data_IF_253670988905
#
_entry.id   IF_253670988905
#
_cell.length_a   1.000
_cell.length_b   1.000
_cell.length_c   1.000
_cell.angle_alpha   90.00
_cell.angle_beta   90.00
_cell.angle_gamma   90.00
#
_symmetry.space_group_name_H-M   'P 1'
#
loop_
_entity.id
_entity.type
_entity.pdbx_description
1 polymer ?
#
# COMPACT_ATOMS: atom_id res chain seq x y z
N UNK A 1 -8.92 45.08 48.33
CA UNK A 1 -9.46 44.82 46.76
C UNK A 1 -8.78 44.42 45.62
N UNK A 2 -7.84 45.54 45.50
CA UNK A 2 -6.68 45.31 44.54
C UNK A 2 -6.43 43.66 44.21
N UNK A 3 -5.82 43.19 45.53
CA UNK A 3 -5.26 41.95 45.30
C UNK A 3 -5.97 40.90 44.79
N UNK A 4 -7.12 40.94 44.97
CA UNK A 4 -8.67 40.05 44.58
C UNK A 4 -9.13 40.22 42.88
N UNK A 5 -8.86 41.37 42.58
CA UNK A 5 -9.07 41.38 41.27
C UNK A 5 -7.65 40.82 40.35
N UNK A 6 -6.87 41.49 41.03
CA UNK A 6 -5.37 40.41 40.68
C UNK A 6 -5.13 38.94 40.33
N UNK A 7 -5.61 38.33 41.54
CA UNK A 7 -6.19 36.80 41.72
C UNK A 7 -6.90 36.89 40.53
N UNK A 8 -7.82 37.34 40.46
CA UNK A 8 -9.37 36.88 39.68
C UNK A 8 -8.79 36.92 38.40
N UNK A 9 -7.63 38.21 38.00
CA UNK A 9 -7.19 37.90 36.52
C UNK A 9 -6.14 36.90 36.43
N UNK A 10 -5.66 36.85 37.50
CA UNK A 10 -4.45 35.57 36.85
C UNK A 10 -4.97 34.34 36.39
N UNK A 11 -5.75 33.59 37.58
CA UNK A 11 -7.01 32.97 37.38
C UNK A 11 -7.53 32.26 36.41
N UNK A 12 -8.19 33.74 35.72
CA UNK A 12 -8.85 33.57 34.41
C UNK A 12 -8.09 33.57 33.14
N UNK A 13 -6.69 34.20 33.12
CA UNK A 13 -5.41 34.25 32.25
C UNK A 13 -4.98 32.80 32.10
N UNK A 14 -4.54 31.81 33.48
CA UNK A 14 -4.06 30.27 33.91
C UNK A 14 -5.48 29.21 32.99
N UNK A 15 -6.87 29.51 33.25
CA UNK A 15 -8.02 29.02 32.83
C UNK A 15 -7.76 29.06 31.72
N UNK A 16 -7.62 30.01 30.96
CA UNK A 16 -7.68 30.49 29.10
C UNK A 16 -6.59 29.45 28.31
N UNK A 17 -5.36 29.78 29.54
CA UNK A 17 -4.38 29.16 28.58
C UNK A 17 -4.60 27.61 28.99
N UNK A 18 -5.53 27.04 30.10
CA UNK A 18 -5.36 25.53 30.06
C UNK A 18 -6.29 25.32 28.89
N UNK A 19 -7.33 25.74 28.87
CA UNK A 19 -8.59 25.85 27.85
C UNK A 19 -8.17 25.71 26.20
N UNK A 20 -7.28 26.80 25.76
CA UNK A 20 -6.45 26.26 24.70
C UNK A 20 -5.71 25.31 24.31
N UNK A 21 -4.48 25.35 25.61
CA UNK A 21 -3.75 24.03 25.28
C UNK A 21 -4.50 22.75 25.37
N UNK A 22 -5.58 22.35 25.62
CA UNK A 22 -6.48 21.23 25.96
C UNK A 22 -6.86 21.22 24.09
N UNK A 23 -7.49 22.14 23.93
CA UNK A 23 -8.30 22.68 22.31
C UNK A 23 -6.88 21.96 21.70
N UNK A 24 -5.57 22.38 21.53
CA UNK A 24 -4.57 21.85 20.96
C UNK A 24 -4.60 21.06 20.74
N UNK A 25 -4.36 19.87 21.75
CA UNK A 25 -3.96 18.93 22.37
C UNK A 25 -5.70 18.22 21.65
N UNK A 26 -6.40 18.37 21.40
CA UNK A 26 -7.63 17.38 21.04
C UNK A 26 -7.29 17.39 19.69
N UNK A 27 -7.17 18.63 18.99
CA UNK A 27 -6.89 18.71 17.93
C UNK A 27 -5.83 18.05 16.85
N UNK A 28 -4.92 17.65 17.82
CA UNK A 28 -3.26 16.97 17.22
C UNK A 28 -3.41 15.36 17.34
N UNK A 29 -4.51 15.26 18.58
CA UNK A 29 -4.96 13.90 18.59
C UNK A 29 -6.10 13.39 17.47
N UNK A 30 -6.93 14.23 17.16
CA UNK A 30 -7.88 13.75 15.71
C UNK A 30 -7.05 13.93 14.64
N UNK A 31 -5.88 15.09 14.08
CA UNK A 31 -5.59 14.85 13.43
C UNK A 31 -4.63 13.72 13.45
N UNK A 32 -3.81 13.13 14.41
CA UNK A 32 -2.84 11.83 14.46
C UNK A 32 -4.22 10.54 13.99
N UNK A 33 -4.94 11.04 14.65
CA UNK A 33 -6.07 9.36 14.53
C UNK A 33 -6.48 9.06 13.34
N UNK A 34 -6.79 10.75 12.42
CA UNK A 34 -7.53 10.48 11.40
C UNK A 34 -6.33 9.97 10.12
N UNK A 35 -4.74 10.41 10.50
CA UNK A 35 -4.00 10.19 9.82
C UNK A 35 -3.39 8.90 10.08
N UNK A 36 -3.67 8.11 10.87
CA UNK A 36 -3.30 6.51 11.43
C UNK A 36 -4.17 5.63 10.65
N UNK A 37 -5.98 6.16 10.66
CA UNK A 37 -6.51 5.84 10.33
C UNK A 37 -6.95 5.12 8.46
N UNK A 38 -6.02 6.35 7.80
CA UNK A 38 -5.88 6.21 6.21
C UNK A 38 -4.84 5.73 5.78
N UNK A 39 -3.42 5.54 6.98
CA UNK A 39 -2.37 4.60 6.38
C UNK A 39 -2.75 3.14 7.15
N UNK A 40 -3.43 3.37 8.18
CA UNK A 40 -4.59 1.06 8.06
C UNK A 40 -4.90 1.28 6.49
N UNK A 41 -5.84 1.64 6.06
CA UNK A 41 -6.86 1.49 5.10
C UNK A 41 -5.81 1.55 4.01
N UNK A 42 -4.50 2.31 3.59
CA UNK A 42 -3.85 2.69 2.70
C UNK A 42 -3.11 1.04 3.18
N UNK A 43 -3.02 0.61 4.06
CA UNK A 43 -2.33 -0.98 4.07
C UNK A 43 -3.34 -2.21 3.73
N UNK A 44 -3.70 -2.09 4.51
CA UNK A 44 -5.40 -3.25 4.05
C UNK A 44 -5.52 -3.09 2.62
N UNK A 45 -5.54 -2.15 1.82
CA UNK A 45 -5.70 -2.10 0.67
C UNK A 45 -4.86 -2.83 -0.04
N UNK A 46 -3.28 -2.59 0.27
CA UNK A 46 -2.23 -3.15 -0.38
C UNK A 46 -2.38 -4.56 0.02
N UNK A 47 -2.42 -5.31 1.11
CA UNK A 47 -2.85 -6.44 1.48
C UNK A 47 -3.61 -7.39 0.31
N UNK A 48 -4.74 -7.13 1.04
CA UNK A 48 -6.03 -7.16 -0.31
C UNK A 48 -5.13 -7.39 -2.07
N UNK A 49 -4.73 -6.32 -2.08
CA UNK A 49 -3.97 -6.27 -3.83
C UNK A 49 -3.13 -7.32 -3.95
N UNK A 50 -2.17 -7.74 -2.56
CA UNK A 50 -1.19 -8.72 -2.78
C UNK A 50 -2.05 -9.88 -2.93
N UNK A 51 -2.96 -10.19 -1.71
CA UNK A 51 -3.33 -11.70 -2.17
C UNK A 51 -4.29 -11.91 -3.54
N UNK A 52 -4.44 -10.98 -3.99
CA UNK A 52 -5.74 -11.21 -5.28
C UNK A 52 -3.86 -11.31 -6.36
N UNK A 53 -3.27 -10.79 -6.19
CA UNK A 53 -1.91 -10.69 -7.13
C UNK A 53 -1.81 -12.48 -7.08
N UNK A 54 -1.19 -12.90 -5.63
CA UNK A 54 -0.82 -14.16 -5.93
C UNK A 54 -1.76 -14.79 -6.05
N UNK A 55 -3.28 -14.96 -5.90
CA UNK A 55 -4.11 -16.18 -6.27
C UNK A 55 -4.36 -16.07 -7.68
N UNK A 56 -4.02 -14.82 -8.31
CA UNK A 56 -4.45 -14.75 -10.24
C UNK A 56 -2.46 -15.56 -10.30
N UNK A 57 -2.11 -14.89 -9.70
CA UNK A 57 -0.64 -15.67 -10.49
C UNK A 57 -0.69 -17.32 -10.00
N UNK A 58 -1.09 -17.93 -8.69
CA UNK A 58 -1.38 -19.39 -8.89
C UNK A 58 -2.08 -19.87 -9.70
N UNK A 59 -3.13 -19.30 -10.07
CA UNK A 59 -4.34 -19.45 -11.17
C UNK A 59 -3.11 -19.85 -12.65
N UNK A 60 -2.55 -18.54 -12.83
CA UNK A 60 -2.05 -18.90 -13.87
C UNK A 60 -0.66 -19.45 -14.25
N UNK A 61 -0.28 -20.17 -12.99
CA UNK A 61 0.51 -21.10 -12.90
C UNK A 61 0.14 -22.07 -13.35
N UNK A 62 -1.40 -22.62 -12.86
CA UNK A 62 -1.88 -24.02 -12.87
C UNK A 62 -2.36 -23.70 -14.32
N UNK A 63 -2.80 -23.11 -15.06
CA UNK A 63 -3.29 -23.11 -16.44
C UNK A 63 -1.73 -23.39 -17.15
N UNK A 64 -0.56 -22.45 -16.80
CA UNK A 64 0.43 -22.91 -17.39
C UNK A 64 0.75 -24.28 -17.86
N UNK A 65 0.92 -25.01 -15.90
CA UNK A 65 1.05 -26.38 -16.00
C UNK A 65 0.51 -26.94 -16.58
N UNK A 66 -0.96 -26.93 -16.86
CA UNK A 66 -2.00 -27.35 -17.80
C UNK A 66 -1.51 -27.71 -19.40
N UNK A 67 -1.29 -26.49 -19.55
CA UNK A 67 -0.47 -26.26 -21.12
C UNK A 67 0.86 -27.13 -21.31
N UNK A 68 1.58 -27.09 -20.17
CA UNK A 68 2.46 -27.57 -20.62
C UNK A 68 2.47 -29.28 -20.46
N UNK A 69 1.45 -29.77 -19.90
CA UNK A 69 0.72 -31.12 -20.15
C UNK A 69 0.36 -31.62 -21.08
N UNK A 70 -0.02 -30.48 -22.15
CA UNK A 70 -1.17 -30.71 -22.93
C UNK A 70 -2.38 -30.48 -22.80
N UNK A 71 -3.03 -30.11 -21.80
CA UNK A 71 -4.10 -30.39 -21.23
C UNK A 71 -5.18 -29.39 -21.15
N UNK A 72 -4.50 -28.35 -21.45
CA UNK A 72 -5.46 -26.70 -21.46
C UNK A 72 -4.50 -25.88 -22.76
N UNK A 73 -5.38 -25.00 -23.36
CA UNK A 73 -4.47 -23.69 -24.18
C UNK A 73 -3.74 -22.76 -23.42
N UNK A 74 -2.96 -22.37 -23.60
CA UNK A 74 -2.01 -20.87 -22.97
C UNK A 74 -2.59 -20.23 -22.80
N UNK A 75 -2.50 -19.70 -21.46
CA UNK A 75 -3.30 -18.72 -20.84
C UNK A 75 -3.26 -16.85 -21.60
N UNK A 76 -4.32 -16.48 -21.80
CA UNK A 76 -4.13 -15.12 -22.31
C UNK A 76 -3.16 -14.15 -21.49
N UNK A 77 -2.83 -13.49 -22.62
CA UNK A 77 -1.79 -12.23 -21.45
C UNK A 77 -0.71 -12.69 -20.89
N UNK A 78 -0.05 -14.32 -22.10
CA UNK A 78 1.38 -14.79 -21.41
C UNK A 78 2.00 -14.38 -22.62
N UNK A 79 3.34 -13.78 -22.26
CA UNK A 79 4.33 -14.15 -22.89
C UNK A 79 5.31 -15.17 -23.26
N UNK A 80 5.97 -15.24 -24.94
CA UNK A 80 6.78 -16.50 -24.51
C UNK A 80 8.36 -15.79 -25.21
N UNK A 81 9.39 -16.11 -24.84
CA UNK A 81 10.49 -15.41 -24.87
C UNK A 81 11.35 -16.78 -24.43
N UNK A 82 12.29 -16.83 -25.62
CA UNK A 82 13.58 -17.87 -25.35
C UNK A 82 13.23 -19.17 -24.71
N UNK A 83 12.22 -19.55 -25.16
CA UNK A 83 11.68 -21.57 -24.02
C UNK A 83 10.91 -20.52 -22.79
N UNK A 84 11.07 -19.38 -22.24
CA UNK A 84 10.32 -19.25 -20.87
C UNK A 84 8.91 -18.59 -21.41
N UNK A 85 8.15 -18.64 -20.21
CA UNK A 85 6.26 -18.39 -20.33
C UNK A 85 6.75 -17.38 -19.32
N UNK A 86 6.00 -16.34 -19.45
CA UNK A 86 6.07 -15.23 -18.40
C UNK A 86 4.71 -14.02 -18.51
N UNK A 87 4.19 -13.68 -17.46
CA UNK A 87 2.69 -12.85 -17.75
C UNK A 87 3.15 -11.65 -16.22
N UNK A 88 2.60 -10.87 -17.00
CA UNK A 88 2.16 -9.81 -16.00
C UNK A 88 0.88 -9.21 -15.84
N UNK A 89 0.54 -9.40 -14.03
CA UNK A 89 -1.04 -9.03 -13.21
C UNK A 89 -0.30 -7.79 -12.66
N UNK A 90 -1.25 -6.92 -12.71
CA UNK A 90 -1.57 -5.49 -12.46
C UNK A 90 -2.59 -5.30 -11.81
N UNK A 91 -2.89 -5.59 -10.41
CA UNK A 91 -4.22 -5.21 -9.81
C UNK A 91 -3.78 -4.26 -8.96
N UNK A 92 -3.96 -3.09 -9.14
CA UNK A 92 -4.85 -1.80 -8.20
C UNK A 92 -2.86 -1.10 -8.13
N UNK A 93 -2.49 -1.20 -6.56
CA UNK A 93 -0.81 -0.67 -6.37
C UNK A 93 -0.05 -2.02 -6.72
N UNK A 94 -0.54 -3.27 -6.75
CA UNK A 94 0.44 -4.22 -7.16
C UNK A 94 0.75 -4.89 -8.31
N UNK A 95 1.97 -4.87 -8.98
CA UNK A 95 1.93 -5.88 -10.17
C UNK A 95 3.25 -6.92 -9.91
N UNK A 96 2.50 -8.28 -10.55
CA UNK A 96 3.43 -9.61 -10.51
C UNK A 96 3.52 -9.88 -11.29
N UNK A 97 5.16 -10.05 -11.57
CA UNK A 97 5.88 -10.72 -12.78
C UNK A 97 6.10 -12.18 -12.63
N UNK A 98 5.54 -12.69 -13.02
CA UNK A 98 5.97 -14.61 -13.16
C UNK A 98 6.07 -15.07 -14.42
N UNK A 99 7.73 -15.79 -14.44
CA UNK A 99 8.62 -16.10 -15.10
C UNK A 99 8.56 -17.96 -15.24
N UNK A 100 8.03 -18.47 -15.76
CA UNK A 100 8.28 -19.76 -16.56
C UNK A 100 9.15 -20.51 -17.20
N UNK A 101 9.76 -21.44 -16.69
CA UNK A 101 10.81 -22.20 -18.06
C UNK A 101 9.43 -23.01 -18.24
N UNK A 102 9.64 -22.91 -19.64
CA UNK A 102 8.85 -23.75 -20.50
C UNK A 102 9.21 -25.51 -20.47
N UNK A 103 10.31 -25.86 -20.77
CA UNK A 103 10.64 -27.02 -20.80
C UNK A 103 10.45 -28.01 -19.42
N UNK A 104 10.39 -26.93 -18.07
CA UNK A 104 10.86 -28.16 -17.16
C UNK A 104 9.37 -27.38 -15.92
N UNK A 105 8.46 -26.76 -16.39
CA UNK A 105 7.46 -25.87 -15.55
C UNK A 105 8.70 -24.85 -14.03
N UNK A 106 9.05 -25.22 -13.94
CA UNK A 106 10.04 -24.22 -12.90
C UNK A 106 9.79 -22.67 -13.11
N UNK A 107 9.53 -22.14 -11.65
CA UNK A 107 9.40 -20.79 -11.73
C UNK A 107 10.32 -20.22 -11.85
N UNK A 108 11.00 -19.41 -12.51
CA UNK A 108 12.31 -18.62 -12.67
C UNK A 108 12.06 -17.59 -11.94
N UNK A 109 11.39 -16.91 -11.73
CA UNK A 109 10.71 -15.41 -11.26
C UNK A 109 9.28 -15.27 -10.64
N UNK A 110 9.35 -15.28 -9.74
CA UNK A 110 8.53 -14.56 -9.06
C UNK A 110 8.31 -13.44 -8.14
N UNK A 111 7.90 -12.39 -8.57
CA UNK A 111 7.94 -10.87 -8.34
C UNK A 111 6.93 -10.21 -7.99
N UNK A 112 6.74 -9.74 -6.78
CA UNK A 112 5.29 -8.92 -6.40
C UNK A 112 6.21 -7.83 -5.88
N UNK A 113 5.66 -6.41 -6.88
CA UNK A 113 6.05 -5.04 -6.79
C UNK A 113 5.14 -4.29 -6.50
N UNK A 114 5.25 -3.11 -5.30
CA UNK A 114 4.20 -2.29 -5.68
C UNK A 114 4.74 -1.18 -7.30
N UNK A 115 3.15 -0.50 -7.64
CA UNK A 115 3.91 0.13 -8.86
C UNK A 115 3.28 1.38 -8.09
N UNK A 116 4.86 1.93 -7.60
CA UNK A 116 5.41 2.85 -7.18
C UNK A 116 6.14 3.94 -8.25
N UNK A 117 5.58 4.86 -8.79
CA UNK A 117 6.51 5.79 -9.42
C UNK A 117 7.05 6.87 -8.34
N UNK A 118 8.67 6.94 -8.37
CA UNK A 118 8.89 7.87 -7.80
C UNK A 118 8.60 9.62 -8.75
N UNK A 119 7.75 9.72 -8.01
CA UNK A 119 7.19 11.21 -8.81
C UNK A 119 8.61 12.17 -8.73
N UNK A 120 7.80 13.11 -9.27
CA UNK A 120 8.54 14.05 -9.49
C UNK A 120 9.10 15.21 -8.46
N UNK A 121 8.87 14.86 -7.41
CA UNK A 121 8.89 15.23 -6.06
C UNK A 121 10.65 15.67 -6.03
N UNK A 122 11.11 14.49 -6.36
CA UNK A 122 12.85 14.32 -6.36
C UNK A 122 13.31 15.62 -7.16
N UNK A 123 12.38 16.59 -7.63
CA UNK A 123 13.27 17.69 -8.91
C UNK A 123 12.50 18.65 -8.07
N UNK A 124 12.01 18.88 -7.26
CA UNK A 124 11.89 20.07 -6.02
C UNK A 124 13.12 20.44 -5.59
N UNK A 125 14.21 19.62 -5.68
CA UNK A 125 15.69 19.43 -4.75
C UNK A 125 16.08 20.48 -5.68
N UNK A 126 16.03 20.49 -6.97
CA UNK A 126 16.89 21.11 -7.96
C UNK A 126 17.06 22.52 -8.00
#
# INVERSE_FOLDING_TARGET
>A
MEHRRIRVGSIAVLFTVVVVCAAIFAVLTLVTASSDLRTARSYEQRVEALYECENLGEQWLAQVSGYLSGHQELPENTWEDGGQLGTEITLGPMKLTVRVEAATGAVLEWRCAALWEPEEDWNLWK
#
